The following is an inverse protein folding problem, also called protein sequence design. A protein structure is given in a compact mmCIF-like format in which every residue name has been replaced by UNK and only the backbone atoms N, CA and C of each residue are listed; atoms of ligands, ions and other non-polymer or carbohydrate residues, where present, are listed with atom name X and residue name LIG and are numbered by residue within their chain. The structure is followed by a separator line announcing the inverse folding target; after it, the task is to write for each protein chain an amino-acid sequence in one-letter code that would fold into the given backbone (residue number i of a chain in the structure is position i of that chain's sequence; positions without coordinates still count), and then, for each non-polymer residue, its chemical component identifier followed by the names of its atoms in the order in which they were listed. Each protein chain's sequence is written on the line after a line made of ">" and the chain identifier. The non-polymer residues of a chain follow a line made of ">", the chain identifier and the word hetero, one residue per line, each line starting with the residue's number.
data_IF_235597607698
#
_entry.id   IF_235597607698
#
_cell.length_a   1.000
_cell.length_b   1.000
_cell.length_c   1.000
_cell.angle_alpha   90.00
_cell.angle_beta   90.00
_cell.angle_gamma   90.00
#
_symmetry.space_group_name_H-M   'P 1'
#
loop_
_entity.id
_entity.type
_entity.pdbx_description
1 polymer ?
#
# COMPACT_ATOMS: atom_id res chain seq x y z
N UNK A 1 -35.60 25.45 48.91
CA UNK A 1 -35.69 24.21 49.69
C UNK A 1 -34.55 23.22 49.18
N UNK A 2 -32.95 23.83 49.83
CA UNK A 2 -33.11 23.28 51.10
C UNK A 2 -33.43 21.51 51.11
N UNK A 3 -32.07 20.48 51.19
CA UNK A 3 -31.34 20.27 52.76
C UNK A 3 -30.26 19.45 52.77
N UNK A 4 -28.67 19.94 52.05
CA UNK A 4 -27.75 19.67 53.07
C UNK A 4 -28.26 17.81 53.65
N UNK A 5 -26.90 17.44 54.05
CA UNK A 5 -26.46 16.98 55.24
C UNK A 5 -25.59 15.56 55.28
N UNK A 6 -24.71 15.20 55.54
CA UNK A 6 -23.46 15.78 56.27
C UNK A 6 -22.20 14.29 56.11
N UNK A 7 -21.40 15.16 56.80
CA UNK A 7 -20.13 13.72 56.92
C UNK A 7 -20.25 12.92 57.72
N UNK A 8 -19.64 11.67 57.75
CA UNK A 8 -19.23 10.91 58.99
C UNK A 8 -18.01 10.58 58.82
N UNK A 9 -16.95 10.98 59.40
CA UNK A 9 -15.61 10.87 59.74
C UNK A 9 -15.51 9.15 60.65
N UNK A 10 -15.26 8.27 60.36
CA UNK A 10 -14.41 7.03 61.66
C UNK A 10 -13.15 6.96 62.17
N UNK A 11 -12.39 7.65 62.58
CA UNK A 11 -11.33 7.13 63.12
C UNK A 11 -11.21 5.87 63.76
N UNK A 12 -10.30 4.93 62.74
CA UNK A 12 -9.73 3.71 63.59
C UNK A 12 -8.25 3.46 64.48
N UNK A 13 -8.66 3.13 65.88
CA UNK A 13 -7.70 3.17 66.36
C UNK A 13 -6.48 2.28 66.42
N UNK A 14 -5.01 2.53 66.70
CA UNK A 14 -4.13 1.76 66.58
C UNK A 14 -3.98 0.59 67.40
N UNK A 15 -4.01 -0.26 67.14
CA UNK A 15 -3.24 -1.80 68.04
C UNK A 15 -1.84 -2.14 67.79
N UNK A 16 -1.20 -2.42 69.05
CA UNK A 16 0.36 -2.26 68.87
C UNK A 16 0.93 -3.59 68.44
N UNK A 17 2.14 -2.92 67.65
CA UNK A 17 2.73 -4.53 66.97
C UNK A 17 4.01 -4.71 68.15
N UNK A 18 3.20 -5.79 67.93
CA UNK A 18 4.39 -7.04 68.95
C UNK A 18 5.49 -7.58 67.87
N UNK A 19 7.35 -7.24 68.07
CA UNK A 19 8.24 -6.99 67.82
C UNK A 19 8.48 -8.70 67.83
N UNK A 20 8.41 -9.86 66.68
CA UNK A 20 8.74 -11.09 66.54
C UNK A 20 10.03 -10.47 66.17
N UNK A 21 11.11 -11.11 66.61
CA UNK A 21 12.62 -10.90 65.91
C UNK A 21 12.29 -12.25 65.44
N UNK A 22 12.61 -11.78 64.20
CA UNK A 22 13.01 -13.42 62.93
C UNK A 22 14.70 -13.16 62.58
N UNK A 23 15.19 -14.44 62.92
CA UNK A 23 16.37 -14.49 62.31
C UNK A 23 16.39 -14.23 60.98
N UNK A 24 17.77 -13.69 60.46
CA UNK A 24 17.60 -13.21 58.90
C UNK A 24 18.24 -14.55 58.36
N UNK A 25 17.14 -14.97 57.83
CA UNK A 25 16.94 -15.85 56.45
C UNK A 25 17.91 -15.23 55.47
N UNK A 26 19.18 -15.61 54.74
CA UNK A 26 19.88 -15.48 54.25
C UNK A 26 19.42 -14.56 52.60
N UNK A 27 19.69 -13.52 52.49
CA UNK A 27 18.97 -12.91 51.48
C UNK A 27 19.30 -13.86 50.32
N UNK A 28 18.89 -15.24 49.78
CA UNK A 28 19.36 -15.38 47.81
C UNK A 28 19.76 -14.63 47.22
N UNK A 29 20.31 -13.40 46.78
CA UNK A 29 20.75 -12.85 45.84
C UNK A 29 20.55 -13.66 44.63
N UNK A 30 18.95 -13.33 43.89
CA UNK A 30 18.76 -13.60 42.95
C UNK A 30 19.92 -12.22 41.90
N UNK A 31 20.91 -13.14 41.69
CA UNK A 31 22.01 -12.68 40.79
C UNK A 31 20.55 -12.12 39.26
N UNK A 32 20.79 -11.13 38.49
CA UNK A 32 20.02 -10.71 37.99
C UNK A 32 20.05 -10.84 36.29
N UNK A 33 19.53 -11.84 35.68
CA UNK A 33 19.66 -12.87 34.64
C UNK A 33 19.17 -11.46 33.60
N UNK A 34 20.33 -11.48 32.53
CA UNK A 34 20.02 -9.79 31.28
C UNK A 34 19.87 -10.81 30.35
N UNK A 35 18.83 -10.82 29.85
CA UNK A 35 18.40 -10.98 28.39
C UNK A 35 17.97 -10.03 27.70
N UNK A 36 18.82 -10.21 26.57
CA UNK A 36 18.52 -9.42 25.53
C UNK A 36 18.04 -10.15 24.11
N UNK A 37 17.73 -9.66 23.75
CA UNK A 37 16.72 -9.76 22.83
C UNK A 37 16.27 -8.91 21.88
N UNK A 38 17.72 -8.96 20.64
CA UNK A 38 17.47 -8.43 19.18
C UNK A 38 16.18 -8.79 18.44
N UNK A 39 15.38 -8.26 19.00
CA UNK A 39 13.76 -8.22 17.78
C UNK A 39 14.20 -7.06 16.65
N UNK A 40 14.48 -7.52 15.30
CA UNK A 40 13.98 -6.73 14.33
C UNK A 40 12.53 -7.22 13.96
N UNK A 41 11.81 -5.67 14.84
CA UNK A 41 10.60 -5.53 14.28
C UNK A 41 10.08 -5.34 12.85
N UNK A 42 9.90 -6.29 12.08
CA UNK A 42 8.89 -5.77 11.15
C UNK A 42 8.13 -4.30 11.14
N UNK A 43 9.12 -3.20 10.31
CA UNK A 43 7.96 -1.72 11.03
C UNK A 43 7.06 -1.67 10.18
N UNK A 44 5.87 -2.13 10.51
CA UNK A 44 4.61 -2.37 9.36
C UNK A 44 4.10 -1.07 9.56
N UNK A 45 4.31 -0.25 8.61
CA UNK A 45 4.29 1.26 8.48
C UNK A 45 3.11 1.14 7.87
N UNK A 46 1.76 1.09 7.97
CA UNK A 46 0.83 1.39 7.42
C UNK A 46 0.42 3.03 7.60
N UNK A 47 0.68 3.64 6.53
CA UNK A 47 0.45 4.77 6.18
C UNK A 47 -1.04 5.26 5.33
N UNK A 48 -1.49 6.36 6.57
CA UNK A 48 -2.97 6.62 6.57
C UNK A 48 -3.20 7.96 5.62
N UNK A 49 -4.52 7.89 4.81
CA UNK A 49 -4.50 9.16 3.69
C UNK A 49 -4.63 10.44 4.30
N UNK A 50 -3.83 10.60 5.38
CA UNK A 50 -4.04 12.41 6.12
C UNK A 50 -4.26 12.96 5.12
N UNK A 51 -4.95 14.28 5.63
CA UNK A 51 -4.28 15.52 4.76
C UNK A 51 -4.47 16.69 5.51
N UNK A 52 -2.93 17.43 5.33
CA UNK A 52 -2.65 18.44 6.23
C UNK A 52 -1.90 19.84 5.48
N UNK A 53 -1.96 21.00 5.33
CA UNK A 53 -1.54 22.10 4.93
C UNK A 53 -0.16 21.68 4.99
N UNK A 54 0.20 22.15 3.76
CA UNK A 54 2.09 22.52 3.69
C UNK A 54 2.21 24.11 3.77
N UNK A 55 3.52 24.40 4.56
CA UNK A 55 4.18 25.90 4.28
C UNK A 55 4.31 26.16 2.71
N UNK A 56 3.81 25.66 1.61
CA UNK A 56 4.12 25.98 0.24
C UNK A 56 2.80 25.69 -0.87
N UNK A 57 1.56 25.93 0.04
CA UNK A 57 0.33 26.13 -0.60
C UNK A 57 -0.15 24.52 -1.04
N UNK A 58 0.45 23.71 -1.25
CA UNK A 58 -0.37 22.55 -1.37
C UNK A 58 -0.44 21.53 -0.25
N UNK A 59 -1.89 20.93 -0.55
CA UNK A 59 -2.15 20.46 0.97
C UNK A 59 -0.88 18.57 0.60
N UNK A 60 -0.66 18.11 2.17
CA UNK A 60 0.29 17.01 2.20
C UNK A 60 -0.99 15.80 1.76
N UNK A 61 -0.10 14.81 1.47
CA UNK A 61 -1.32 13.22 1.34
C UNK A 61 -0.38 12.31 1.94
N UNK A 62 -1.39 12.30 3.26
CA UNK A 62 -0.53 11.66 4.55
C UNK A 62 0.53 12.28 5.41
N UNK A 63 0.67 11.77 6.39
CA UNK A 63 1.17 12.29 7.34
C UNK A 63 2.77 13.17 6.87
N UNK A 64 3.93 11.85 6.28
CA UNK A 64 4.56 12.23 5.72
C UNK A 64 4.38 13.02 3.95
N UNK A 65 3.37 13.31 3.82
CA UNK A 65 3.39 13.47 2.29
C UNK A 65 3.80 12.38 1.45
N UNK A 66 3.10 11.11 1.74
CA UNK A 66 4.22 9.61 1.05
C UNK A 66 3.00 8.64 0.89
N UNK A 67 1.52 9.24 1.13
CA UNK A 67 0.64 7.97 0.79
C UNK A 67 0.40 7.48 -0.23
N UNK A 68 0.48 8.33 -1.36
CA UNK A 68 0.72 7.87 -2.82
C UNK A 68 1.68 6.85 -3.37
N UNK A 69 2.92 7.01 -2.59
CA UNK A 69 3.79 6.52 -2.74
C UNK A 69 3.95 5.53 -2.10
N UNK A 70 3.35 4.87 -1.00
CA UNK A 70 2.75 3.53 -0.76
C UNK A 70 2.10 3.25 -1.08
N UNK A 71 0.51 3.86 -1.32
CA UNK A 71 -0.23 2.61 -2.93
C UNK A 71 0.68 2.22 -3.68
N UNK A 72 1.62 3.23 -4.22
CA UNK A 72 2.53 2.55 -5.73
C UNK A 72 3.49 1.29 -4.90
N UNK A 73 4.02 1.50 -3.81
CA UNK A 73 4.50 -0.03 -3.60
C UNK A 73 3.83 -0.89 -3.20
N UNK A 74 2.84 -0.57 -2.57
CA UNK A 74 1.92 -1.90 -2.43
C UNK A 74 1.39 -2.64 -4.04
N UNK A 75 1.13 -2.13 -4.69
CA UNK A 75 1.03 -2.50 -6.25
C UNK A 75 1.93 -2.68 -6.94
N UNK A 76 3.30 -2.32 -6.67
CA UNK A 76 4.35 -2.99 -7.46
C UNK A 76 5.21 -4.34 -6.03
N UNK A 77 4.58 -4.36 -5.17
CA UNK A 77 5.25 -4.79 -4.15
C UNK A 77 4.43 -6.36 -3.78
N UNK A 78 2.70 -6.18 -4.64
CA UNK A 78 1.75 -7.44 -4.22
C UNK A 78 1.33 -7.58 -5.47
N UNK A 79 1.60 -9.36 -5.70
CA UNK A 79 1.67 -10.13 -7.06
C UNK A 79 0.20 -10.08 -7.35
N UNK A 80 -1.05 -9.90 -6.37
CA UNK A 80 -2.86 -10.01 -6.35
C UNK A 80 -3.01 -9.07 -6.95
N UNK A 81 -2.93 -7.57 -6.11
CA UNK A 81 -3.02 -6.26 -6.01
C UNK A 81 -2.61 -6.01 -7.81
N UNK A 82 -1.08 -6.09 -7.95
CA UNK A 82 -1.29 -5.56 -9.18
C UNK A 82 -1.59 -6.51 -10.17
N UNK A 83 -2.13 -7.74 -10.36
CA UNK A 83 -2.73 -8.73 -11.07
C UNK A 83 -4.44 -8.31 -11.32
N UNK A 84 -4.80 -7.72 -10.59
CA UNK A 84 -6.45 -7.56 -10.31
C UNK A 84 -6.41 -5.44 -10.98
N UNK A 85 -5.40 -5.21 -10.72
CA UNK A 85 -4.94 -3.47 -11.13
C UNK A 85 -4.80 -3.95 -13.22
N UNK A 86 -3.92 -4.63 -13.35
CA UNK A 86 -3.18 -4.39 -14.87
C UNK A 86 -4.66 -5.52 -15.76
N UNK A 87 -5.26 -6.55 -15.19
CA UNK A 87 -6.37 -7.46 -15.44
C UNK A 87 -7.44 -6.21 -15.98
N UNK A 88 -7.92 -5.14 -15.13
CA UNK A 88 -8.86 -4.46 -15.13
C UNK A 88 -8.70 -3.18 -15.93
N UNK A 89 -7.21 -3.13 -15.98
CA UNK A 89 -7.01 -1.83 -17.00
C UNK A 89 -7.17 -2.32 -18.57
N UNK A 90 -6.60 -3.92 -18.88
CA UNK A 90 -6.90 -4.48 -20.25
C UNK A 90 -8.56 -3.99 -20.12
N UNK A 91 -9.56 -4.69 -19.58
CA UNK A 91 -10.88 -4.78 -19.52
C UNK A 91 -10.91 -2.98 -20.21
N UNK A 92 -11.08 -2.60 -19.09
CA UNK A 92 -10.97 -0.57 -19.19
C UNK A 92 -10.74 0.01 -20.68
N UNK A 93 -9.46 -0.21 -21.09
CA UNK A 93 -8.60 -0.20 -22.08
C UNK A 93 -9.37 -0.50 -23.58
N UNK A 94 -9.78 -1.54 -23.10
CA UNK A 94 -11.01 -2.09 -24.35
C UNK A 94 -10.01 -2.42 -25.43
N UNK A 95 -10.82 -2.53 -27.16
CA UNK A 95 -10.21 -2.86 -27.95
C UNK A 95 -9.78 -1.86 -29.37
N UNK A 96 -10.39 -0.54 -28.50
CA UNK A 96 -9.93 0.77 -29.15
C UNK A 96 -10.59 1.90 -28.72
N UNK A 97 -9.79 2.77 -28.85
CA UNK A 97 -10.37 4.39 -28.57
C UNK A 97 -10.73 5.12 -30.44
N UNK A 98 -11.58 5.49 -29.67
CA UNK A 98 -12.44 6.24 -31.04
C UNK A 98 -12.79 7.83 -30.51
N UNK A 99 -12.53 8.43 -31.90
CA UNK A 99 -12.74 9.79 -31.97
C UNK A 99 -13.74 10.42 -32.85
N UNK A 100 -14.80 10.57 -32.46
CA UNK A 100 -16.20 11.24 -33.72
C UNK A 100 -16.76 9.93 -34.22
N UNK A 101 -16.14 8.63 -33.91
CA UNK A 101 -16.93 7.61 -34.23
C UNK A 101 -15.67 6.54 -35.69
N UNK A 102 -14.26 7.57 -35.66
CA UNK A 102 -13.28 7.05 -35.97
C UNK A 102 -12.17 6.69 -35.34
N UNK A 103 -11.73 5.21 -35.14
CA UNK A 103 -10.61 4.89 -34.89
C UNK A 103 -9.67 6.31 -34.45
N UNK A 104 -9.34 6.44 -33.30
CA UNK A 104 -7.97 7.60 -33.30
C UNK A 104 -6.30 6.64 -32.60
N UNK A 105 -6.25 6.81 -34.00
CA UNK A 105 -4.53 6.29 -33.75
C UNK A 105 -3.94 7.71 -34.29
N UNK A 106 -3.71 8.79 -33.93
CA UNK A 106 -3.03 10.14 -33.86
C UNK A 106 -2.78 9.96 -32.94
N UNK A 107 -1.15 10.86 -33.36
CA UNK A 107 -0.27 11.13 -31.64
C UNK A 107 -0.62 11.72 -30.99
N UNK A 108 -1.02 11.94 -29.81
CA UNK A 108 -1.10 12.84 -28.79
C UNK A 108 -0.65 14.08 -28.03
N UNK A 109 0.39 13.66 -28.49
CA UNK A 109 1.93 14.52 -27.91
C UNK A 109 3.20 14.28 -28.81
N UNK A 110 4.08 14.97 -28.37
CA UNK A 110 5.30 15.35 -29.28
C UNK A 110 6.05 13.86 -28.58
N UNK A 111 5.58 13.04 -27.73
CA UNK A 111 6.52 11.58 -27.03
C UNK A 111 5.73 10.98 -28.33
N UNK A 112 5.44 10.85 -29.29
CA UNK A 112 4.72 9.91 -29.91
C UNK A 112 3.29 9.02 -29.47
N UNK A 113 3.02 9.24 -27.84
CA UNK A 113 2.46 8.71 -27.29
C UNK A 113 0.73 8.46 -28.19
N UNK A 114 0.22 6.97 -28.11
CA UNK A 114 -0.87 7.04 -28.72
C UNK A 114 -2.35 7.07 -27.16
N UNK A 115 -3.42 7.82 -27.71
CA UNK A 115 -4.66 7.54 -27.22
C UNK A 115 -5.11 6.54 -26.30
N UNK A 116 -4.95 5.30 -26.80
CA UNK A 116 -4.85 4.25 -26.33
C UNK A 116 -4.00 4.46 -24.60
N UNK A 117 -2.62 4.24 -25.11
CA UNK A 117 -1.83 4.21 -24.15
C UNK A 117 -1.64 5.42 -22.33
N UNK A 118 -2.54 6.44 -22.86
CA UNK A 118 -3.02 7.33 -22.14
C UNK A 118 -4.05 6.50 -21.47
N UNK A 119 -5.30 6.29 -22.62
CA UNK A 119 -6.24 5.78 -21.58
C UNK A 119 -6.22 4.39 -20.52
N UNK A 120 -4.67 3.90 -20.94
CA UNK A 120 -3.96 2.71 -19.99
C UNK A 120 -3.60 3.38 -18.98
N UNK A 121 -2.98 4.35 -18.65
CA UNK A 121 -2.52 4.96 -17.95
C UNK A 121 -3.09 5.64 -17.19
N UNK A 122 -4.49 5.97 -17.35
CA UNK A 122 -5.13 7.34 -16.35
C UNK A 122 -6.38 6.29 -15.67
N UNK A 123 -6.37 4.68 -16.55
CA UNK A 123 -6.60 3.43 -16.03
C UNK A 123 -6.34 3.10 -14.68
N UNK A 124 -4.95 2.91 -14.96
CA UNK A 124 -4.09 2.53 -14.01
C UNK A 124 -4.27 3.27 -12.41
N UNK A 125 -4.14 4.68 -12.56
CA UNK A 125 -4.01 5.63 -11.72
C UNK A 125 -5.76 5.69 -10.78
N UNK A 126 -6.83 5.74 -11.80
CA UNK A 126 -7.97 5.44 -11.15
C UNK A 126 -8.11 4.25 -10.44
N UNK A 127 -7.56 3.11 -10.72
CA UNK A 127 -7.59 2.25 -10.16
C UNK A 127 -6.57 2.08 -8.57
N UNK A 128 -5.44 2.87 -8.84
CA UNK A 128 -4.44 2.32 -8.08
C UNK A 128 -4.80 3.79 -6.77
N UNK A 129 -5.48 4.87 -7.30
CA UNK A 129 -5.50 5.92 -6.19
C UNK A 129 -6.64 6.73 -6.30
N UNK A 130 -7.92 6.48 -7.06
CA UNK A 130 -8.74 6.39 -7.12
C UNK A 130 -9.18 7.94 -8.31
N UNK A 131 -8.00 8.54 -8.78
CA UNK A 131 -8.09 9.45 -9.20
C UNK A 131 -6.93 9.73 -10.79
N UNK A 132 -7.02 10.61 -11.43
CA UNK A 132 -5.66 11.15 -12.31
C UNK A 132 -5.66 12.15 -12.70
N UNK A 133 -4.66 12.54 -13.28
CA UNK A 133 -4.36 13.74 -13.94
C UNK A 133 -3.70 13.79 -15.29
N UNK A 134 -4.04 14.92 -15.88
CA UNK A 134 -3.49 15.15 -17.34
C UNK A 134 -3.00 16.40 -17.62
N UNK A 135 -1.55 16.65 -17.93
CA UNK A 135 -1.45 17.75 -18.76
C UNK A 135 -1.69 18.36 -20.21
N UNK A 136 -2.49 19.09 -19.97
CA UNK A 136 -3.40 19.59 -21.34
C UNK A 136 -2.42 21.33 -21.40
N UNK A 137 -2.29 20.98 -23.06
CA UNK A 137 -1.49 22.02 -23.57
C UNK A 137 -1.79 22.43 -25.00
N UNK A 138 -2.33 23.79 -24.67
CA UNK A 138 -2.46 24.48 -26.16
C UNK A 138 -1.88 24.89 -26.72
N UNK A 139 -2.55 24.44 -28.39
CA UNK A 139 -1.26 25.56 -29.30
C UNK A 139 -1.57 26.69 -29.41
N UNK A 140 -0.91 27.57 -29.97
CA UNK A 140 -1.07 29.17 -30.89
C UNK A 140 -2.46 29.37 -31.04
N UNK A 141 -3.72 28.48 -31.80
CA UNK A 141 -4.54 28.63 -32.10
C UNK A 141 -5.95 28.73 -30.93
N UNK A 142 -5.47 28.28 -29.83
CA UNK A 142 -6.02 28.06 -28.43
C UNK A 142 -6.55 27.03 -28.23
N UNK A 143 -6.49 25.61 -29.23
CA UNK A 143 -7.57 24.80 -29.36
C UNK A 143 -6.31 23.54 -28.27
N UNK A 144 -6.61 22.81 -27.95
CA UNK A 144 -5.37 21.51 -27.30
C UNK A 144 -4.99 21.09 -28.48
N UNK A 145 -3.52 21.51 -28.40
CA UNK A 145 -2.36 20.78 -29.20
C UNK A 145 -2.19 19.58 -28.59
N UNK A 146 -1.75 19.28 -27.10
CA UNK A 146 -1.41 18.03 -26.73
C UNK A 146 -1.85 17.76 -25.63
N UNK A 147 -1.80 16.02 -25.22
CA UNK A 147 -2.43 15.70 -24.05
C UNK A 147 -1.19 14.93 -23.64
N UNK A 148 -0.61 15.19 -21.81
CA UNK A 148 0.41 13.97 -21.81
C UNK A 148 -0.09 13.77 -20.29
N UNK A 149 0.18 12.05 -19.77
CA UNK A 149 -0.04 11.75 -19.13
C UNK A 149 1.08 12.42 -17.98
N UNK A 150 0.34 12.31 -17.07
CA UNK A 150 0.97 12.70 -15.51
C UNK A 150 1.12 11.76 -14.25
N UNK A 151 2.06 11.10 -14.09
CA UNK A 151 2.01 10.02 -12.69
C UNK A 151 1.36 10.47 -11.84
N UNK A 152 -0.39 9.87 -11.32
CA UNK A 152 -0.82 10.99 -10.14
C UNK A 152 0.03 11.08 -8.82
N UNK A 153 0.44 9.53 -8.66
CA UNK A 153 1.70 9.74 -7.60
C UNK A 153 2.69 11.52 -7.27
N UNK A 154 2.89 11.87 -8.55
CA UNK A 154 3.93 13.12 -8.39
C UNK A 154 2.86 13.97 -8.39
N UNK A 155 1.55 13.91 -8.83
CA UNK A 155 0.96 15.81 -8.28
C UNK A 155 0.68 15.96 -6.85
N UNK A 156 0.43 17.56 -6.23
CA UNK A 156 -0.39 17.83 -5.09
C UNK A 156 -0.88 18.85 -5.72
N UNK A 157 -1.92 19.31 -4.73
CA UNK A 157 -3.07 19.98 -5.14
C UNK A 157 -3.29 21.11 -3.50
N UNK A 158 -3.65 22.28 -4.06
CA UNK A 158 -4.20 23.01 -3.32
C UNK A 158 -5.67 22.48 -2.58
N UNK A 159 -5.88 23.02 -1.22
CA UNK A 159 -7.44 22.91 -0.92
C UNK A 159 -8.29 22.63 -2.13
N UNK A 160 -8.56 23.64 -2.74
CA UNK A 160 -9.62 23.79 -3.48
C UNK A 160 -9.35 23.61 -4.81
N UNK A 161 -8.27 22.52 -5.28
CA UNK A 161 -8.18 22.07 -6.46
C UNK A 161 -8.00 22.71 -7.73
N UNK A 162 -7.60 24.22 -7.83
CA UNK A 162 -7.50 24.99 -8.47
C UNK A 162 -5.92 25.09 -8.89
N UNK A 163 -4.87 24.89 -8.52
CA UNK A 163 -3.93 24.77 -8.44
C UNK A 163 -3.07 23.01 -8.22
N UNK A 164 -1.87 22.95 -8.83
CA UNK A 164 -1.15 21.48 -8.85
C UNK A 164 0.22 21.90 -8.99
N UNK A 165 0.85 21.04 -8.35
CA UNK A 165 2.31 21.24 -7.98
C UNK A 165 2.62 19.82 -8.57
N UNK A 166 3.72 19.89 -8.85
CA UNK A 166 4.23 18.49 -10.42
C UNK A 166 5.67 18.65 -9.53
N UNK A 167 6.17 17.14 -9.17
CA UNK A 167 7.49 16.99 -8.69
C UNK A 167 8.32 15.93 -8.67
N UNK A 168 8.94 14.89 -9.48
CA UNK A 168 9.89 14.35 -9.78
C UNK A 168 10.04 13.25 -8.54
N UNK A 169 10.06 14.02 -7.39
CA UNK A 169 10.47 13.32 -6.04
C UNK A 169 9.61 14.48 -4.94
N UNK A 170 9.14 13.92 -4.23
CA UNK A 170 8.49 14.34 -2.87
C UNK A 170 8.86 13.47 -1.35
N UNK A 171 10.07 12.75 -1.63
CA UNK A 171 10.48 12.40 -0.56
C UNK A 171 11.37 13.27 0.56
N UNK A 172 11.89 14.31 -0.13
CA UNK A 172 12.42 15.75 0.38
C UNK A 172 11.41 16.43 1.42
N UNK A 173 12.22 16.68 2.45
CA UNK A 173 11.74 17.57 3.45
C UNK A 173 10.60 18.93 2.89
N UNK A 174 9.29 19.43 2.90
CA UNK A 174 8.68 19.98 2.17
C UNK A 174 9.16 21.30 2.25
N UNK A 175 10.29 22.04 2.76
CA UNK A 175 11.52 23.12 2.29
C UNK A 175 12.37 22.99 0.90
N UNK A 176 12.66 21.28 0.89
CA UNK A 176 13.73 21.79 -0.52
C UNK A 176 13.00 20.72 -1.32
N UNK A 177 11.74 20.41 -1.72
CA UNK A 177 11.25 19.86 -2.85
C UNK A 177 11.08 20.66 -4.00
N UNK A 178 11.41 20.21 -5.19
CA UNK A 178 11.64 21.01 -5.89
C UNK A 178 10.18 21.14 -6.89
N UNK A 179 9.22 22.28 -7.60
CA UNK A 179 8.11 21.57 -8.07
C UNK A 179 8.17 22.82 -8.87
N UNK A 180 7.20 22.06 -9.62
CA UNK A 180 6.51 22.97 -10.85
C UNK A 180 5.17 23.50 -10.78
N UNK A 181 4.68 24.31 -10.63
CA UNK A 181 3.31 24.79 -10.23
C UNK A 181 1.97 25.15 -11.62
N UNK A 182 1.16 24.09 -11.73
CA UNK A 182 0.04 25.03 -12.87
C UNK A 182 -1.22 24.44 -12.29
N UNK A 183 -1.59 25.51 -13.29
CA UNK A 183 -3.36 25.89 -12.96
C UNK A 183 -4.20 25.07 -13.16
N UNK A 184 -5.24 24.74 -12.65
CA UNK A 184 -6.49 24.21 -13.23
C UNK A 184 -6.96 24.42 -15.00
N UNK A 185 -7.04 23.27 -15.29
CA UNK A 185 -7.44 22.77 -16.73
C UNK A 185 -9.11 23.95 -16.80
N UNK A 186 -8.92 24.64 -17.50
CA UNK A 186 -10.34 25.54 -18.15
C UNK A 186 -10.87 25.47 -19.66
N UNK A 187 -11.70 25.63 -20.00
CA UNK A 187 -11.98 25.49 -21.68
C UNK A 187 -12.19 26.29 -22.09
N UNK A 188 -12.09 27.13 -21.46
CA UNK A 188 -12.15 28.96 -22.01
C UNK A 188 -11.05 29.73 -21.79
N UNK A 189 -9.79 29.40 -21.08
CA UNK A 189 -8.79 29.72 -21.43
C UNK A 189 -7.87 29.23 -22.78
N UNK A 190 -7.61 29.91 -23.30
CA UNK A 190 -7.13 29.85 -24.70
C UNK A 190 -5.14 29.69 -24.85
N UNK A 191 -4.40 29.60 -24.22
CA UNK A 191 -3.05 29.58 -23.58
C UNK A 191 -2.74 28.99 -22.66
N UNK A 192 -1.34 28.30 -22.52
CA UNK A 192 -0.13 27.66 -21.81
C UNK A 192 -0.72 26.42 -21.47
N UNK A 193 -0.13 25.74 -20.51
CA UNK A 193 -0.10 24.72 -19.93
C UNK A 193 -1.19 24.64 -18.48
N UNK A 194 -1.91 23.73 -18.57
CA UNK A 194 -2.72 22.84 -17.31
C UNK A 194 -3.66 21.81 -16.96
N UNK A 195 -3.21 21.44 -15.57
CA UNK A 195 -4.00 20.19 -15.34
C UNK A 195 -5.39 19.75 -15.53
N UNK A 196 -5.71 18.98 -16.32
CA UNK A 196 -6.72 18.38 -15.93
C UNK A 196 -6.46 17.13 -14.74
N UNK A 197 -7.81 17.38 -13.63
CA UNK A 197 -7.44 17.00 -12.39
C UNK A 197 -8.52 15.93 -12.14
N UNK A 198 -8.99 15.16 -12.10
CA UNK A 198 -10.27 14.23 -11.87
C UNK A 198 -9.96 13.85 -9.90
N UNK A 199 -10.98 13.33 -9.60
CA UNK A 199 -11.09 12.74 -8.05
C UNK A 199 -12.52 12.33 -8.14
N UNK A 200 -12.15 11.11 -7.23
CA UNK A 200 -13.18 10.31 -6.98
C UNK A 200 -14.23 10.53 -5.61
N UNK A 201 -13.63 11.37 -5.34
CA UNK A 201 -14.06 12.03 -3.70
C UNK A 201 -14.00 13.91 -4.07
N UNK A 202 -15.01 13.89 -3.64
CA UNK A 202 -15.31 15.27 -3.47
C UNK A 202 -15.53 16.16 -2.49
N UNK A 203 -15.39 15.58 -1.26
CA UNK A 203 -15.27 16.06 0.11
C UNK A 203 -13.97 16.50 0.63
N UNK A 204 -12.74 15.68 -0.07
CA UNK A 204 -11.05 16.11 0.23
C UNK A 204 -10.81 16.62 -0.88
N UNK A 205 -9.69 17.07 -0.49
CA UNK A 205 -8.61 17.61 -1.65
C UNK A 205 -8.34 16.19 -2.60
N UNK A 206 -7.70 15.07 -2.08
CA UNK A 206 -7.30 13.99 -3.00
C UNK A 206 -8.45 12.99 -2.87
N UNK A 207 -8.23 12.05 -3.61
CA UNK A 207 -9.05 10.85 -4.17
C UNK A 207 -9.12 9.65 -2.97
N UNK A 208 -9.72 8.54 -3.12
CA UNK A 208 -9.53 7.48 -2.12
C UNK A 208 -9.74 6.24 -2.86
N UNK A 209 -8.82 4.89 -3.08
CA UNK A 209 -8.50 4.00 -3.41
C UNK A 209 -9.40 3.46 -3.71
N UNK A 210 -10.51 2.69 -4.56
CA UNK A 210 -11.76 1.59 -4.31
C UNK A 210 -11.25 0.54 -3.44
N UNK A 211 -10.26 0.27 -2.79
CA UNK A 211 -9.57 -0.95 -2.58
C UNK A 211 -8.82 -0.45 -1.16
N UNK A 212 -9.08 0.59 -0.54
CA UNK A 212 -8.61 1.33 0.64
C UNK A 212 -9.03 0.94 1.74
N UNK A 213 -9.80 0.34 2.14
CA UNK A 213 -10.14 -1.04 3.06
C UNK A 213 -9.43 -2.47 2.68
N UNK A 214 -8.57 -2.53 1.86
CA UNK A 214 -8.05 -3.86 1.39
C UNK A 214 -6.37 -2.98 1.57
N UNK A 215 -6.12 -2.03 1.71
CA UNK A 215 -4.37 -1.91 2.35
C UNK A 215 -3.82 -2.93 3.13
N UNK A 216 -4.73 -2.82 4.26
CA UNK A 216 -3.98 -4.03 5.06
C UNK A 216 -3.46 -5.16 4.81
N UNK A 217 -4.65 -5.70 3.74
CA UNK A 217 -5.10 -7.19 3.35
C UNK A 217 -3.26 -7.05 2.00
N UNK A 218 -3.32 -6.13 1.63
CA UNK A 218 -2.17 -6.18 0.39
C UNK A 218 -0.54 -5.97 1.80
N UNK A 219 -0.63 -4.93 2.71
CA UNK A 219 0.74 -5.07 3.27
C UNK A 219 0.40 -6.56 4.14
N UNK A 220 -0.31 -7.62 4.34
CA UNK A 220 0.02 -8.52 5.06
C UNK A 220 0.59 -9.75 4.19
N UNK A 221 0.19 -9.64 2.96
CA UNK A 221 0.33 -10.73 1.36
C UNK A 221 1.72 -10.21 1.10
N UNK A 222 2.49 -8.51 0.99
CA UNK A 222 3.68 -8.44 1.49
C UNK A 222 4.62 -8.52 2.50
N UNK A 223 4.54 -8.59 3.61
CA UNK A 223 5.27 -8.84 4.82
C UNK A 223 5.37 -10.66 4.97
N UNK A 224 4.51 -11.22 4.45
CA UNK A 224 4.26 -12.71 4.66
C UNK A 224 5.71 -12.84 3.62
N UNK A 225 5.33 -12.51 2.27
CA UNK A 225 6.53 -12.73 1.12
C UNK A 225 7.94 -12.54 1.28
N UNK A 226 7.92 -11.16 2.11
CA UNK A 226 9.29 -10.89 2.72
C UNK A 226 9.80 -11.72 3.86
N UNK A 227 8.82 -12.09 4.57
CA UNK A 227 9.09 -13.24 5.84
C UNK A 227 9.90 -14.44 5.36
N UNK A 228 9.03 -14.49 4.03
CA UNK A 228 9.57 -16.02 3.49
C UNK A 228 10.64 -15.81 2.67
N UNK A 229 10.96 -14.80 2.20
CA UNK A 229 12.39 -14.93 1.20
C UNK A 229 13.70 -14.42 2.37
N UNK A 230 13.10 -13.91 3.89
CA UNK A 230 14.14 -13.58 4.80
C UNK A 230 14.37 -14.99 5.17
N UNK A 231 13.44 -15.60 5.44
CA UNK A 231 13.55 -16.94 5.72
C UNK A 231 14.57 -18.11 5.35
N UNK A 232 14.54 -17.95 3.39
CA UNK A 232 15.06 -18.94 2.66
C UNK A 232 16.32 -18.54 2.61
N UNK A 233 16.62 -16.91 2.74
CA UNK A 233 17.61 -16.12 2.97
C UNK A 233 18.60 -16.21 3.79
N UNK A 234 18.73 -16.73 5.02
CA UNK A 234 18.74 -17.25 6.56
C UNK A 234 18.86 -18.70 6.84
N UNK A 235 18.96 -19.69 5.62
CA UNK A 235 18.45 -20.60 5.80
C UNK A 235 17.60 -21.34 6.72
N UNK A 236 16.35 -20.88 6.63
CA UNK A 236 15.45 -21.42 7.99
C UNK A 236 16.28 -21.22 9.44
N UNK A 237 16.88 -20.44 9.50
CA UNK A 237 18.09 -20.41 10.85
C UNK A 237 17.02 -20.33 12.18
N UNK A 238 17.14 -20.83 13.13
CA UNK A 238 16.29 -21.12 14.43
C UNK A 238 17.18 -20.43 14.95
N UNK A 239 16.30 -19.58 15.56
CA UNK A 239 16.83 -18.75 16.82
C UNK A 239 17.76 -19.44 17.88
N UNK A 240 18.95 -18.61 17.91
CA UNK A 240 20.11 -19.43 18.33
C UNK A 240 20.21 -18.50 20.06
N UNK A 241 20.38 -19.26 20.83
CA UNK A 241 20.28 -18.75 22.33
C UNK A 241 22.00 -19.34 22.53
N UNK A 242 22.46 -18.01 22.57
CA UNK A 242 24.60 -18.12 22.97
C UNK A 242 24.33 -17.89 24.80
N UNK A 243 24.22 -18.77 25.19
CA UNK A 243 24.43 -18.61 26.78
C UNK A 243 26.32 -18.32 27.15
N UNK A 244 26.55 -16.90 27.71
CA UNK A 244 27.78 -16.70 28.13
C UNK A 244 27.87 -16.33 29.91
N UNK A 245 28.67 -17.90 30.41
CA UNK A 245 29.01 -18.26 31.51
C UNK A 245 29.97 -17.70 32.05
N UNK A 246 30.43 -16.51 32.02
CA UNK A 246 31.70 -16.36 32.51
C UNK A 246 31.29 -14.91 33.18
N UNK A 247 30.65 -14.59 33.80
CA UNK A 247 30.29 -13.56 34.37
C UNK A 247 29.08 -12.60 33.83
N UNK A 248 28.41 -11.91 34.40
CA UNK A 248 27.70 -10.91 33.98
C UNK A 248 28.75 -9.18 34.18
N UNK A 249 29.02 -9.24 32.95
CA UNK A 249 29.29 -7.77 32.30
C UNK A 249 28.35 -6.74 32.75
N UNK A 250 29.19 -5.40 32.96
CA UNK A 250 28.69 -4.21 32.85
C UNK A 250 28.05 -4.08 31.69
N UNK A 251 26.81 -2.99 31.70
CA UNK A 251 25.91 -2.63 30.24
C UNK A 251 27.26 -1.94 29.07
N UNK A 252 28.41 -1.30 29.39
CA UNK A 252 28.78 -0.88 28.23
C UNK A 252 29.52 -2.19 27.67
N UNK A 253 30.41 -3.47 28.16
CA UNK A 253 30.89 -4.48 27.43
C UNK A 253 29.85 -5.50 27.18
N UNK A 254 28.58 -5.24 27.61
CA UNK A 254 27.35 -6.43 27.29
C UNK A 254 26.86 -5.77 26.17
N UNK A 255 26.60 -4.44 25.69
CA UNK A 255 26.81 -3.63 24.37
C UNK A 255 27.69 -3.90 23.23
N UNK A 256 28.90 -3.86 23.26
CA UNK A 256 29.91 -3.99 22.76
C UNK A 256 30.57 -5.57 22.25
N UNK A 257 29.79 -6.54 23.02
CA UNK A 257 29.35 -8.11 23.01
C UNK A 257 28.70 -8.23 22.04
N UNK A 258 27.25 -7.97 22.28
CA UNK A 258 26.05 -7.74 21.76
C UNK A 258 26.40 -6.72 20.10
N UNK A 259 27.08 -6.23 19.96
CA UNK A 259 27.31 -5.39 18.39
C UNK A 259 28.39 -6.33 17.65
N UNK A 260 29.15 -6.85 18.46
CA UNK A 260 30.59 -7.64 17.58
C UNK A 260 30.07 -9.18 17.69
N UNK A 261 28.65 -9.86 18.01
CA UNK A 261 27.69 -10.51 17.52
C UNK A 261 26.60 -10.35 16.31
N UNK A 262 26.49 -9.40 16.26
CA UNK A 262 25.44 -8.55 15.21
C UNK A 262 26.25 -8.52 14.44
N UNK A 263 27.41 -7.78 14.23
CA UNK A 263 28.47 -7.91 13.12
C UNK A 263 29.11 -9.23 12.52
N UNK A 264 29.20 -10.19 12.87
CA UNK A 264 29.57 -11.10 12.86
C UNK A 264 28.68 -12.63 12.19
N UNK A 265 27.65 -12.49 12.94
CA UNK A 265 26.57 -13.21 12.86
C UNK A 265 25.15 -12.46 12.08
N UNK A 266 25.37 -11.60 11.97
CA UNK A 266 24.32 -10.62 11.70
C UNK A 266 24.46 -9.74 9.79
N UNK A 267 25.42 -10.18 9.67
CA UNK A 267 25.61 -9.53 7.93
C UNK A 267 24.42 -9.57 7.59
N UNK A 268 24.17 -8.83 6.06
CA UNK A 268 23.09 -8.44 5.30
C UNK A 268 22.04 -8.93 4.80
N UNK A 269 22.22 -10.57 5.39
CA UNK A 269 21.46 -11.16 4.75
C UNK A 269 21.13 -12.23 5.98
N UNK A 270 21.64 -12.09 7.23
CA UNK A 270 21.60 -12.91 8.24
C UNK A 270 20.53 -12.77 9.62
N UNK A 271 19.18 -12.37 8.90
CA UNK A 271 17.85 -12.02 10.12
C UNK A 271 17.84 -13.54 10.95
N UNK A 272 18.63 -14.20 11.44
CA UNK A 272 18.17 -14.73 12.40
C UNK A 272 18.18 -14.32 13.56
N UNK A 273 17.22 -14.38 14.79
CA UNK A 273 16.81 -14.02 16.11
C UNK A 273 17.86 -14.79 17.00
N UNK A 274 19.02 -13.61 17.38
CA UNK A 274 19.92 -14.35 18.26
C UNK A 274 19.66 -13.69 19.82
N UNK A 275 19.68 -14.42 21.04
CA UNK A 275 19.20 -14.01 21.72
C UNK A 275 20.60 -14.62 22.91
N UNK A 276 21.21 -13.17 23.58
CA UNK A 276 22.31 -13.72 24.16
C UNK A 276 22.03 -13.36 25.69
N UNK A 277 22.43 -14.88 26.70
CA UNK A 277 21.88 -14.62 28.01
C UNK A 277 23.39 -14.26 28.90
N UNK A 278 23.70 -13.45 29.88
CA UNK A 278 24.74 -13.50 30.47
C UNK A 278 24.84 -14.59 31.90
N UNK A 279 25.40 -15.39 32.16
CA UNK A 279 25.43 -15.97 33.61
C UNK A 279 26.62 -16.12 33.91
N UNK A 280 26.68 -16.08 35.50
CA UNK A 280 28.02 -16.52 36.50
C UNK A 280 28.43 -17.72 36.11
N UNK A 281 28.03 -18.43 36.06
CA UNK A 281 28.49 -19.83 35.83
C UNK A 281 27.47 -20.61 34.79
N UNK A 282 27.86 -22.17 34.93
CA UNK A 282 26.47 -22.84 33.61
C UNK A 282 25.26 -23.53 34.14
N UNK A 283 25.51 -23.51 36.01
CA UNK A 283 24.43 -23.91 36.56
C UNK A 283 23.23 -22.74 36.93
N UNK A 284 23.47 -21.34 36.42
CA UNK A 284 22.76 -20.31 36.26
C UNK A 284 22.13 -19.43 34.77
N UNK A 285 22.89 -20.98 33.86
CA UNK A 285 22.83 -20.31 32.45
C UNK A 285 20.89 -20.35 31.64
N UNK A 286 20.63 -19.69 31.10
CA UNK A 286 19.75 -19.60 30.77
C UNK A 286 19.04 -20.64 29.75
N UNK A 287 18.30 -21.68 29.84
CA UNK A 287 17.68 -22.95 29.14
C UNK A 287 16.42 -22.47 27.93
N UNK A 288 16.84 -22.46 26.72
CA UNK A 288 15.91 -22.05 25.72
C UNK A 288 15.36 -23.52 25.52
N UNK A 289 14.12 -23.67 25.91
CA UNK A 289 13.26 -25.08 25.21
C UNK A 289 12.54 -24.31 23.76
N UNK A 290 13.37 -25.16 22.66
CA UNK A 290 13.02 -25.09 21.50
C UNK A 290 10.82 -24.97 21.48
N UNK A 291 10.38 -23.89 21.53
CA UNK A 291 8.96 -23.76 21.10
C UNK A 291 8.84 -24.61 19.45
N UNK A 292 8.88 -25.57 19.47
CA UNK A 292 8.22 -26.39 18.27
C UNK A 292 7.04 -25.51 16.96
N UNK A 293 7.65 -24.72 16.56
CA UNK A 293 6.96 -24.11 15.63
C UNK A 293 6.53 -25.08 14.36
N UNK A 294 5.53 -25.79 14.74
CA UNK A 294 5.38 -26.86 13.93
C UNK A 294 4.36 -26.31 12.74
N UNK A 295 3.29 -25.43 13.09
CA UNK A 295 2.34 -25.06 12.20
C UNK A 295 2.39 -23.55 11.71
N UNK A 296 3.35 -23.14 11.06
CA UNK A 296 3.87 -21.73 10.98
C UNK A 296 3.57 -21.91 9.50
N UNK A 297 3.70 -22.30 8.86
CA UNK A 297 2.93 -22.85 6.78
C UNK A 297 1.78 -22.98 6.94
N UNK A 298 0.61 -23.65 7.33
CA UNK A 298 -0.82 -23.47 7.32
C UNK A 298 -0.95 -22.12 7.65
N UNK A 299 -0.84 -21.51 8.81
CA UNK A 299 -0.71 -20.09 9.02
C UNK A 299 -0.95 -19.28 8.23
N UNK A 300 0.69 -19.21 7.56
CA UNK A 300 0.80 -18.04 6.65
C UNK A 300 0.07 -18.90 5.54
N UNK A 301 0.20 -19.26 4.79
CA UNK A 301 -1.21 -20.07 3.92
C UNK A 301 -2.39 -19.28 3.94
N UNK A 302 -3.05 -19.78 4.75
CA UNK A 302 -4.27 -19.42 5.35
C UNK A 302 -4.78 -17.78 5.41
N UNK A 303 -3.03 -16.65 5.99
CA UNK A 303 -3.48 -15.60 6.29
C UNK A 303 -3.14 -14.73 4.44
N UNK A 304 -2.54 -15.71 3.91
CA UNK A 304 -2.36 -15.03 2.11
C UNK A 304 -3.46 -15.23 1.39
N UNK A 305 -4.17 -16.55 2.02
CA UNK A 305 -5.45 -16.54 1.26
C UNK A 305 -6.60 -15.68 1.36
N UNK A 306 -7.07 -15.25 2.53
CA UNK A 306 -7.68 -14.39 3.43
C UNK A 306 -7.38 -12.71 2.57
N UNK A 307 -6.23 -12.65 2.36
CA UNK A 307 -5.66 -11.41 2.17
C UNK A 307 -6.18 -11.29 0.86
N UNK A 308 -5.96 -12.33 -0.29
CA UNK A 308 -6.46 -12.29 -1.42
C UNK A 308 -8.02 -12.09 -1.90
N UNK A 309 -8.80 -13.32 -0.78
CA UNK A 309 -10.08 -13.06 -1.12
C UNK A 309 -10.30 -11.72 -0.57
N UNK A 310 -9.86 -10.86 0.27
CA UNK A 310 -9.93 -9.49 0.96
C UNK A 310 -9.77 -8.34 -0.58
N UNK A 311 -8.71 -8.40 -0.78
CA UNK A 311 -8.45 -7.86 -2.11
C UNK A 311 -9.77 -8.06 -3.45
N UNK A 312 -9.47 -9.62 -3.63
CA UNK A 312 -10.70 -9.12 -4.75
C UNK A 312 -12.09 -8.83 -4.10
N UNK A 313 -12.78 -9.00 -2.67
CA UNK A 313 -13.38 -8.50 -2.39
C UNK A 313 -13.74 -6.69 -2.64
N UNK A 314 -12.54 -6.02 -2.24
CA UNK A 314 -12.59 -4.76 -2.46
C UNK A 314 -12.90 -4.42 -3.74
N UNK A 315 -12.01 -4.65 -4.84
CA UNK A 315 -12.53 -4.54 -6.62
C UNK A 315 -13.48 -5.02 -6.71
N UNK A 316 -14.65 -6.13 -6.09
CA UNK A 316 -15.51 -6.69 -6.38
C UNK A 316 -15.15 -7.78 -7.51
N UNK A 317 -14.18 -7.99 -7.86
CA UNK A 317 -13.79 -8.98 -8.71
C UNK A 317 -13.60 -10.50 -7.98
N UNK A 318 -13.91 -11.05 -9.37
CA UNK A 318 -13.54 -12.48 -9.45
C UNK A 318 -12.30 -12.88 -9.63
N UNK A 319 -12.06 -13.87 -8.87
CA UNK A 319 -10.42 -14.49 -8.99
C UNK A 319 -10.31 -15.33 -10.47
N UNK A 320 -11.29 -15.83 -10.73
CA UNK A 320 -11.25 -16.62 -12.55
C UNK A 320 -10.99 -15.46 -13.50
N UNK A 321 -11.93 -14.37 -13.15
CA UNK A 321 -11.12 -13.75 -14.28
C UNK A 321 -10.01 -13.04 -14.23
N UNK A 322 -8.94 -13.46 -13.55
CA UNK A 322 -7.52 -12.92 -13.55
C UNK A 322 -6.61 -13.79 -13.41
N UNK A 323 -7.33 -15.29 -13.95
CA UNK A 323 -6.46 -16.64 -14.23
C UNK A 323 -6.68 -17.17 -12.98
N UNK A 324 -6.75 -16.96 -11.66
CA UNK A 324 -6.71 -17.72 -10.27
C UNK A 324 -7.73 -18.81 -10.08
N UNK A 325 -7.64 -20.22 -10.48
CA UNK A 325 -8.52 -21.00 -9.88
C UNK A 325 -8.76 -20.93 -8.89
N UNK A 326 -10.17 -21.10 -8.50
CA UNK A 326 -11.19 -21.68 -7.30
C UNK A 326 -11.20 -22.69 -7.02
N UNK A 327 -10.82 -23.13 -5.94
CA UNK A 327 -10.80 -24.66 -5.61
C UNK A 327 -11.31 -25.60 -5.55
N UNK A 328 -12.85 -25.38 -6.12
CA UNK A 328 -13.97 -26.50 -6.19
C UNK A 328 -14.42 -26.22 -7.67
N UNK A 329 -14.14 -25.70 -8.49
CA UNK A 329 -14.38 -25.53 -10.39
C UNK A 329 -13.62 -25.44 -10.80
N UNK A 330 -13.79 -26.35 -12.06
CA UNK A 330 -13.31 -26.30 -13.01
C UNK A 330 -13.52 -25.12 -14.11
N UNK A 331 -12.81 -25.00 -14.90
CA UNK A 331 -13.24 -23.56 -15.60
C UNK A 331 -14.09 -23.91 -16.63
N UNK A 332 -15.15 -22.92 -16.56
CA UNK A 332 -16.05 -23.15 -16.05
C UNK A 332 -16.71 -21.56 -17.65
N UNK A 333 -16.67 -22.31 -18.85
CA UNK A 333 -17.26 -20.76 -20.05
C UNK A 333 -17.97 -19.99 -19.74
N UNK A 334 -19.50 -20.72 -19.02
CA UNK A 334 -20.45 -19.84 -19.06
C UNK A 334 -20.42 -18.81 -17.67
N UNK A 335 -19.87 -19.51 -17.21
CA UNK A 335 -19.71 -19.03 -15.30
C UNK A 335 -18.66 -17.68 -15.92
N UNK A 336 -17.54 -18.08 -16.35
CA UNK A 336 -16.80 -16.62 -17.00
C UNK A 336 -17.36 -15.78 -17.42
N UNK A 337 -18.01 -16.26 -18.73
CA UNK A 337 -18.83 -15.11 -19.32
C UNK A 337 -20.01 -14.30 -18.34
N UNK A 338 -21.06 -15.05 -17.65
CA UNK A 338 -21.79 -14.70 -16.78
C UNK A 338 -21.09 -13.42 -15.68
N UNK A 339 -20.32 -13.44 -15.23
CA UNK A 339 -18.75 -12.62 -14.36
C UNK A 339 -18.60 -11.85 -15.03
N UNK A 340 -17.73 -12.08 -16.07
CA UNK A 340 -17.41 -11.23 -17.02
C UNK A 340 -18.30 -10.12 -16.93
N UNK A 341 -19.91 -10.29 -17.36
CA UNK A 341 -20.66 -9.12 -18.19
C UNK A 341 -21.09 -8.69 -16.66
N UNK A 342 -20.97 -8.80 -15.61
CA UNK A 342 -21.59 -8.09 -14.35
C UNK A 342 -20.47 -7.61 -13.76
N UNK A 343 -19.05 -8.13 -14.04
CA UNK A 343 -17.93 -7.40 -13.86
C UNK A 343 -17.61 -5.69 -14.48
N UNK A 344 -17.53 -6.06 -15.68
CA UNK A 344 -17.75 -5.63 -17.23
C UNK A 344 -19.18 -4.36 -16.93
N UNK A 345 -20.06 -4.45 -16.35
CA UNK A 345 -21.36 -3.32 -15.93
C UNK A 345 -21.48 -2.47 -14.76
N UNK A 346 -20.64 -3.38 -13.80
CA UNK A 346 -20.10 -2.88 -12.44
C UNK A 346 -18.95 -2.15 -12.23
N UNK A 347 -18.04 -2.48 -12.93
CA UNK A 347 -16.80 -1.80 -12.22
C UNK A 347 -16.19 -1.01 -13.81
N UNK A 348 -15.74 -1.76 -14.65
CA UNK A 348 -15.38 -1.60 -16.38
C UNK A 348 -16.02 -0.25 -17.09
N UNK A 349 -17.41 -0.63 -16.88
CA UNK A 349 -17.97 0.75 -18.16
C UNK A 349 -18.21 2.14 -17.20
N UNK A 350 -18.66 1.56 -15.66
CA UNK A 350 -18.88 3.56 -14.91
C UNK A 350 -17.08 3.79 -14.73
N UNK A 351 -16.22 3.70 -15.06
CA UNK A 351 -14.58 3.69 -15.20
C UNK A 351 -14.45 4.11 -16.54
N UNK A 352 -14.70 3.70 -17.54
CA UNK A 352 -14.68 4.01 -19.21
C UNK A 352 -15.61 5.73 -19.47
N UNK A 353 -16.81 5.63 -18.97
CA UNK A 353 -17.90 6.35 -18.72
C UNK A 353 -16.77 7.89 -18.12
N UNK A 354 -16.38 7.37 -16.87
CA UNK A 354 -15.69 8.88 -16.28
C UNK A 354 -14.28 9.25 -17.32
N UNK A 355 -13.58 8.18 -17.69
CA UNK A 355 -12.46 8.59 -18.79
C UNK A 355 -12.37 9.42 -20.06
N UNK A 356 -14.10 8.89 -20.92
CA UNK A 356 -14.65 9.27 -21.72
C UNK A 356 -15.23 10.68 -21.62
N UNK A 357 -15.90 10.54 -20.61
CA UNK A 357 -16.83 12.27 -20.15
C UNK A 357 -15.40 12.96 -19.88
N UNK A 358 -14.20 12.50 -19.03
CA UNK A 358 -13.29 13.65 -19.46
C UNK A 358 -12.62 14.35 -20.64
N UNK A 359 -11.82 13.03 -21.42
CA UNK A 359 -11.49 13.33 -22.74
C UNK A 359 -12.08 14.44 -23.09
N UNK A 360 -14.01 13.66 -23.12
CA UNK A 360 -15.05 14.75 -23.71
C UNK A 360 -14.47 16.70 -23.46
N UNK A 361 -14.52 16.42 -22.32
CA UNK A 361 -14.53 17.82 -21.53
C UNK A 361 -13.00 18.25 -21.87
N UNK A 362 -12.04 17.74 -22.08
CA UNK A 362 -10.79 18.33 -22.60
C UNK A 362 -10.58 18.69 -24.35
N UNK A 363 -11.65 17.72 -25.27
CA UNK A 363 -11.05 17.95 -26.61
C UNK A 363 -12.41 18.62 -27.10
N UNK A 364 -13.46 18.60 -26.23
CA UNK A 364 -14.64 19.22 -26.48
C UNK A 364 -15.03 17.90 -28.06
N UNK A 365 -15.18 16.98 -28.09
CA UNK A 365 -15.23 15.84 -29.06
C UNK A 365 -15.82 14.48 -28.43
N UNK A 366 -16.48 13.80 -28.96
CA UNK A 366 -17.02 12.60 -29.06
C UNK A 366 -15.75 11.37 -28.83
N UNK A 367 -15.36 10.95 -27.73
CA UNK A 367 -14.89 9.96 -27.10
C UNK A 367 -15.26 8.79 -26.64
N UNK A 368 -15.02 7.54 -27.76
CA UNK A 368 -15.92 6.06 -27.16
C UNK A 368 -14.40 4.95 -27.44
N UNK A 369 -14.81 4.63 -25.96
CA UNK A 369 -14.08 3.20 -26.03
C UNK A 369 -14.76 1.81 -26.64
N UNK A 370 -14.61 1.28 -27.47
CA UNK A 370 -14.87 -0.05 -27.87
C UNK A 370 -14.93 -1.60 -26.95
N UNK A 371 -15.71 -1.59 -26.49
CA UNK A 371 -15.95 -2.79 -25.56
C UNK A 371 -14.86 -4.03 -25.37
N UNK A 372 -14.12 -4.28 -24.72
CA UNK A 372 -13.27 -5.48 -24.53
C UNK A 372 -14.29 -7.17 -25.14
N UNK A 373 -14.22 -7.61 -25.83
CA UNK A 373 -14.78 -9.04 -26.38
C UNK A 373 -13.76 -9.97 -26.48
N UNK A 374 -14.08 -11.61 -26.11
CA UNK A 374 -13.35 -12.68 -26.27
C UNK A 374 -13.85 -13.01 -27.55
N UNK A 375 -15.40 -12.64 -28.43
CA UNK A 375 -15.39 -13.33 -28.61
C UNK A 375 -14.85 -12.65 -30.68
N UNK A 376 -13.88 -12.19 -30.72
CA UNK A 376 -12.92 -11.14 -31.85
C UNK A 376 -12.14 -12.03 -32.53
N UNK A 377 -11.37 -13.46 -32.18
CA UNK A 377 -11.02 -14.33 -32.80
C UNK A 377 -11.75 -14.70 -33.77
N UNK A 378 -13.07 -15.41 -33.78
CA UNK A 378 -13.61 -15.78 -34.96
C UNK A 378 -13.99 -15.31 -35.97
N UNK A 379 -13.75 -14.09 -36.61
CA UNK A 379 -14.36 -13.44 -37.61
C UNK A 379 -13.20 -12.93 -38.55
N UNK A 380 -12.27 -13.06 -38.57
CA UNK A 380 -11.04 -13.25 -39.58
C UNK A 380 -10.83 -14.83 -40.06
N UNK A 381 -11.33 -15.58 -39.27
CA UNK A 381 -11.55 -16.97 -40.52
C UNK A 381 -13.07 -17.16 -41.37
N UNK A 382 -13.55 -16.18 -41.43
CA UNK A 382 -14.43 -16.36 -41.94
C UNK A 382 -14.67 -15.90 -43.30
N UNK A 383 -13.14 -14.47 -43.70
CA UNK A 383 -13.26 -13.74 -44.52
C UNK A 383 -12.60 -14.57 -45.79
N UNK A 384 -11.39 -15.15 -45.03
CA UNK A 384 -10.33 -16.06 -45.84
C UNK A 384 -10.89 -17.55 -46.84
N UNK A 385 -11.98 -17.65 -46.54
CA UNK A 385 -13.02 -18.61 -47.21
C UNK A 385 -14.15 -18.38 -48.17
N UNK A 386 -14.01 -17.46 -48.79
CA UNK A 386 -15.03 -16.98 -49.95
C UNK A 386 -14.10 -16.59 -50.95
#
# INVERSE_FOLDING_TARGET
>A
MQVTDAHIIEEQKSTPVVKNQTTPVAENQLTPLIFRAVNQYLDINIIQPTESDSTKGFVKWGENNDYPQYLDSLYRDVATLQSIIEGTVDFITGNEVRIDDVVWNEKINDKDELPEELVRSISRDILKYGGFAINVVRNRGGRVGSLYYIPFERIRSNENNTEFYYSKDWSKSVGRVKYIKYPKFDPNKKDGSSIFYYSNNKTNTYPTPIWSAACKSAEIEKQVNEYHLNSIANGFSASYLISLNNGIPNEEIADEIEDSFIEKFTGSGNGGRLVISFANDKEHSAELNKLDVDDSGERYKSLIERARQQLFTAFRANPNLFGIPTENNGFNQEEYDKTFKLYNRTTVRPIQKIITQSLNYILDKTITITPFSLDDENKESDVIQK
#
